data_IF_167438056798
#
_entry.id   IF_167438056798
#
_cell.length_a   1.000
_cell.length_b   1.000
_cell.length_c   1.000
_cell.angle_alpha   90.00
_cell.angle_beta   90.00
_cell.angle_gamma   90.00
#
_symmetry.space_group_name_H-M   'P 1'
#
loop_
_entity.id
_entity.type
_entity.pdbx_description
1 polymer ?
#
# COMPACT_ATOMS: atom_id res chain seq x y z
N UNK A 1 -24.95 -17.72 16.66
CA UNK A 1 -24.20 -16.47 16.95
C UNK A 1 -25.04 -15.24 16.58
N UNK A 2 -25.59 -13.87 17.03
CA UNK A 2 -25.59 -12.56 16.23
C UNK A 2 -24.86 -12.39 15.50
N UNK A 3 -25.03 -12.02 13.86
CA UNK A 3 -24.74 -11.37 13.44
C UNK A 3 -24.30 -10.00 13.97
N UNK A 4 -23.13 -9.04 13.25
CA UNK A 4 -22.81 -7.97 13.88
C UNK A 4 -23.15 -6.91 12.88
N UNK A 5 -24.08 -6.70 13.65
CA UNK A 5 -25.33 -4.92 12.98
C UNK A 5 -24.80 -3.84 13.04
N UNK A 6 -24.28 -3.27 13.96
CA UNK A 6 -23.57 -2.05 14.16
C UNK A 6 -22.37 -1.90 14.59
N UNK A 7 -21.55 -1.09 14.38
CA UNK A 7 -20.26 -0.58 15.09
C UNK A 7 -19.91 0.91 15.18
N UNK A 8 -19.55 1.35 16.00
CA UNK A 8 -18.70 2.33 16.60
C UNK A 8 -17.67 2.92 15.72
N UNK A 9 -17.58 4.02 14.78
CA UNK A 9 -16.36 4.23 14.59
C UNK A 9 -15.89 5.63 14.71
N UNK A 10 -14.24 5.89 14.57
CA UNK A 10 -13.47 6.62 15.78
C UNK A 10 -12.48 7.34 14.60
N UNK A 11 -12.36 8.11 14.98
CA UNK A 11 -11.26 9.19 14.00
C UNK A 11 -10.12 9.17 15.20
N UNK A 12 -8.80 8.83 15.12
CA UNK A 12 -7.98 8.97 16.78
C UNK A 12 -8.99 8.26 17.84
N UNK A 13 -8.80 9.49 18.62
CA UNK A 13 -9.69 8.98 19.92
C UNK A 13 -11.03 8.82 20.13
N UNK A 14 -11.49 9.71 19.14
CA UNK A 14 -12.61 10.55 18.61
C UNK A 14 -14.06 9.47 18.63
N UNK A 15 -15.39 9.16 19.22
CA UNK A 15 -16.17 8.27 18.47
C UNK A 15 -17.15 9.20 17.46
N UNK A 16 -16.72 8.89 16.34
CA UNK A 16 -17.15 10.41 15.31
C UNK A 16 -18.76 10.15 14.43
N UNK A 17 -18.50 8.38 14.41
CA UNK A 17 -20.23 7.70 13.88
C UNK A 17 -20.77 6.48 14.32
N UNK A 18 -20.97 6.00 13.61
CA UNK A 18 -22.13 4.56 13.91
C UNK A 18 -22.09 4.00 12.01
N UNK A 19 -21.59 3.15 11.80
CA UNK A 19 -21.37 2.10 10.93
C UNK A 19 -22.91 0.91 10.78
N UNK A 20 -23.98 0.89 10.36
CA UNK A 20 -24.95 -0.34 10.46
C UNK A 20 -24.81 -0.53 8.92
N UNK A 21 -25.60 -2.38 9.45
CA UNK A 21 -26.39 -2.87 8.46
C UNK A 21 -27.58 -3.39 8.56
N UNK A 22 -28.42 -3.19 7.74
CA UNK A 22 -29.92 -3.80 7.57
C UNK A 22 -29.83 -4.25 6.28
N UNK A 23 -30.41 -4.31 5.26
CA UNK A 23 -30.22 -4.30 3.56
C UNK A 23 -29.32 -3.76 3.13
N UNK A 24 -29.08 -2.52 3.01
CA UNK A 24 -28.15 -1.83 3.13
C UNK A 24 -26.65 -1.46 4.09
N UNK A 25 -25.89 -0.72 3.71
CA UNK A 25 -24.85 -0.51 4.85
C UNK A 25 -25.10 1.08 5.08
N UNK A 26 -25.27 1.45 6.27
CA UNK A 26 -25.83 2.77 6.75
C UNK A 26 -24.67 3.69 7.77
N UNK A 27 -24.18 4.36 7.17
CA UNK A 27 -22.95 5.42 8.29
C UNK A 27 -23.71 6.70 8.61
N UNK A 28 -23.55 6.89 9.65
CA UNK A 28 -24.16 7.98 10.64
C UNK A 28 -23.35 8.88 11.09
N UNK A 29 -22.99 10.38 11.11
CA UNK A 29 -22.24 10.96 12.08
C UNK A 29 -22.30 11.38 13.34
N UNK A 30 -22.30 10.88 14.44
CA UNK A 30 -22.80 11.78 15.78
C UNK A 30 -23.24 13.25 15.58
N UNK A 31 -24.08 13.83 16.09
CA UNK A 31 -24.23 15.68 16.28
C UNK A 31 -23.08 16.42 16.49
N UNK A 32 -22.09 15.72 17.78
CA UNK A 32 -20.77 16.66 17.76
C UNK A 32 -19.85 16.13 16.83
N UNK A 33 -19.99 15.64 16.12
CA UNK A 33 -18.67 15.71 15.06
C UNK A 33 -18.63 16.84 14.39
N UNK A 34 -17.10 17.03 14.41
CA UNK A 34 -16.81 18.04 13.40
C UNK A 34 -16.24 18.16 12.22
N UNK A 35 -15.79 18.94 11.31
CA UNK A 35 -15.87 18.58 9.95
C UNK A 35 -14.31 18.01 9.70
N UNK A 36 -13.65 18.31 10.80
CA UNK A 36 -12.09 17.30 10.82
C UNK A 36 -11.91 16.16 11.11
N UNK A 37 -13.17 15.69 11.81
CA UNK A 37 -13.21 14.21 11.89
C UNK A 37 -14.20 13.71 10.65
N UNK A 38 -14.12 13.80 9.69
CA UNK A 38 -14.66 13.41 8.80
C UNK A 38 -14.11 11.97 8.62
N UNK A 39 -14.55 11.03 8.34
CA UNK A 39 -14.13 9.46 8.25
C UNK A 39 -13.37 9.07 6.74
N UNK A 40 -13.54 10.03 5.99
CA UNK A 40 -13.16 10.30 4.27
C UNK A 40 -13.27 11.32 4.00
N UNK A 41 -12.38 12.08 2.83
CA UNK A 41 -12.04 12.90 2.05
C UNK A 41 -13.65 13.26 1.10
N UNK A 42 -14.21 12.05 1.18
CA UNK A 42 -15.38 11.65 -0.20
C UNK A 42 -16.92 11.35 1.28
N UNK A 43 -16.66 11.21 1.74
CA UNK A 43 -17.51 11.50 3.28
C UNK A 43 -17.78 12.60 4.33
N UNK A 44 -17.62 13.50 3.76
CA UNK A 44 -17.87 15.18 4.82
C UNK A 44 -18.79 14.64 6.02
N UNK A 45 -18.72 15.77 6.99
CA UNK A 45 -19.67 15.48 8.00
C UNK A 45 -20.52 16.21 7.22
N UNK A 46 -21.13 15.36 7.83
CA UNK A 46 -23.04 15.65 7.47
C UNK A 46 -24.50 15.00 8.39
N UNK A 47 -25.45 15.81 8.32
CA UNK A 47 -26.65 15.60 9.37
C UNK A 47 -27.29 14.58 8.96
N UNK A 48 -26.98 14.44 7.40
CA UNK A 48 -27.84 13.32 6.82
C UNK A 48 -26.76 11.93 6.85
N UNK A 49 -27.16 10.88 6.88
CA UNK A 49 -26.42 9.62 6.64
C UNK A 49 -25.97 9.28 5.40
N UNK A 50 -25.15 8.40 5.29
CA UNK A 50 -24.57 8.34 3.82
C UNK A 50 -24.96 6.70 3.70
N UNK A 51 -25.62 5.74 2.99
CA UNK A 51 -26.09 5.24 2.19
C UNK A 51 -25.49 4.28 1.19
N UNK A 52 -25.22 2.80 0.94
CA UNK A 52 -24.68 2.54 0.16
C UNK A 52 -24.91 0.97 0.12
N UNK A 53 -25.34 0.08 -0.60
CA UNK A 53 -26.04 -1.26 -0.86
C UNK A 53 -24.73 -1.68 0.46
N UNK A 54 -23.51 -2.04 -0.58
CA UNK A 54 -22.07 -2.37 -0.55
C UNK A 54 -21.16 -1.45 0.63
N UNK A 55 -20.45 -2.01 1.72
CA UNK A 55 -19.90 -1.34 2.65
C UNK A 55 -19.20 -0.49 2.35
N UNK A 56 -19.30 0.71 1.88
CA UNK A 56 -18.56 1.68 1.51
C UNK A 56 -16.47 1.82 1.23
N UNK A 57 -16.26 2.00 0.36
CA UNK A 57 -14.80 2.44 0.14
C UNK A 57 -13.97 2.59 1.15
N UNK A 58 -14.06 3.20 2.02
CA UNK A 58 -13.31 4.13 2.89
C UNK A 58 -13.28 2.75 4.18
N UNK A 59 -14.59 2.00 4.02
CA UNK A 59 -14.52 1.06 5.42
C UNK A 59 -14.05 -0.45 5.09
N UNK A 60 -13.91 -0.32 3.10
CA UNK A 60 -13.51 -1.83 2.82
C UNK A 60 -11.86 -1.45 2.75
N UNK A 61 -11.41 -0.62 2.31
CA UNK A 61 -9.90 -0.40 2.60
C UNK A 61 -9.57 -0.70 3.92
N UNK A 62 -9.82 -1.07 5.17
CA UNK A 62 -9.08 -1.35 5.95
C UNK A 62 -9.52 -3.09 6.34
N UNK A 63 -10.12 -3.39 5.43
CA UNK A 63 -10.19 -5.07 5.23
C UNK A 63 -9.29 -5.95 5.09
N UNK A 64 -8.99 -7.03 5.71
CA UNK A 64 -7.73 -7.83 4.69
C UNK A 64 -8.00 -8.54 3.64
N UNK A 65 -6.83 -9.40 3.23
CA UNK A 65 -7.40 -9.79 1.82
C UNK A 65 -6.30 -10.80 1.66
N UNK A 66 -6.52 -11.47 0.31
CA UNK A 66 -6.01 -12.85 0.22
C UNK A 66 -5.46 -13.83 1.71
N UNK A 67 -4.61 -13.97 2.16
CA UNK A 67 -4.04 -14.77 2.85
C UNK A 67 -4.59 -14.65 4.33
N UNK A 68 -4.47 -13.18 4.70
CA UNK A 68 -4.63 -12.44 6.26
C UNK A 68 -6.40 -12.64 5.74
N UNK A 69 -7.04 -12.75 5.15
CA UNK A 69 -8.40 -12.39 5.29
C UNK A 69 -8.82 -13.99 5.61
N UNK A 70 -7.77 -14.75 4.77
CA UNK A 70 -8.18 -17.04 5.26
C UNK A 70 -8.18 -16.71 6.37
N UNK A 71 -6.88 -16.33 7.22
CA UNK A 71 -6.53 -16.79 8.59
C UNK A 71 -7.07 -15.64 9.59
N UNK A 72 -7.61 -14.86 9.20
CA UNK A 72 -8.84 -14.10 10.20
C UNK A 72 -10.10 -14.75 10.56
N UNK A 73 -10.46 -15.00 8.77
CA UNK A 73 -12.04 -15.91 8.78
C UNK A 73 -11.65 -17.36 9.92
N UNK A 74 -10.72 -17.61 9.40
CA UNK A 74 -10.46 -19.19 9.75
C UNK A 74 -10.37 -19.15 11.54
N UNK A 75 -9.99 -18.13 11.85
CA UNK A 75 -9.43 -17.67 13.54
C UNK A 75 -11.18 -17.17 14.42
N UNK A 76 -11.89 -16.58 13.63
CA UNK A 76 -13.46 -16.50 14.43
C UNK A 76 -14.57 -17.20 14.13
N UNK A 77 -14.24 -18.36 12.52
CA UNK A 77 -15.34 -18.93 12.23
C UNK A 77 -16.08 -19.59 13.47
N UNK A 78 -15.56 -20.50 13.82
CA UNK A 78 -15.94 -20.92 15.61
C UNK A 78 -16.53 -20.03 16.43
N UNK A 79 -16.29 -19.02 16.54
CA UNK A 79 -17.05 -18.38 17.52
C UNK A 79 -17.76 -16.72 17.29
N UNK A 80 -18.06 -16.66 15.90
CA UNK A 80 -18.33 -15.06 15.16
C UNK A 80 -18.92 -15.57 13.81
N UNK A 81 -19.20 -14.79 13.07
CA UNK A 81 -20.15 -14.68 11.81
C UNK A 81 -18.77 -14.02 10.91
N UNK A 82 -18.16 -14.86 9.81
CA UNK A 82 -16.86 -14.15 8.93
C UNK A 82 -17.45 -13.09 7.37
N UNK A 83 -18.63 -12.34 8.15
CA UNK A 83 -19.06 -11.00 7.12
C UNK A 83 -17.93 -10.08 7.42
N UNK A 84 -18.16 -9.06 6.82
CA UNK A 84 -17.35 -7.92 6.59
C UNK A 84 -17.20 -7.21 7.75
N UNK A 85 -18.23 -7.04 7.93
CA UNK A 85 -18.86 -6.30 9.74
C UNK A 85 -17.62 -6.65 10.38
N UNK A 86 -18.09 -8.40 10.67
CA UNK A 86 -17.63 -9.14 11.77
C UNK A 86 -16.20 -8.89 11.44
N UNK A 87 -15.55 -9.32 10.40
CA UNK A 87 -14.01 -8.79 10.04
C UNK A 87 -13.67 -7.72 10.58
N UNK A 88 -14.44 -6.04 10.09
CA UNK A 88 -14.07 -5.11 9.97
C UNK A 88 -13.52 -4.66 12.01
N UNK A 89 -15.21 -5.51 12.76
CA UNK A 89 -14.79 -5.31 14.19
C UNK A 89 -13.49 -5.93 14.80
N UNK A 90 -13.13 -7.24 13.96
CA UNK A 90 -12.12 -7.74 14.66
C UNK A 90 -10.42 -7.02 14.49
N UNK A 91 -10.46 -6.89 13.15
CA UNK A 91 -9.41 -6.32 13.26
C UNK A 91 -8.89 -4.60 13.25
N UNK A 92 -10.11 -3.80 13.79
CA UNK A 92 -10.59 -2.56 13.59
C UNK A 92 -10.15 -1.46 14.86
N UNK A 93 -9.58 -1.88 15.25
CA UNK A 93 -8.63 -1.56 16.21
C UNK A 93 -6.99 -1.11 16.07
N UNK A 94 -6.55 -2.11 14.78
CA UNK A 94 -5.36 -1.37 14.35
C UNK A 94 -5.74 -1.69 12.67
N UNK A 95 -6.01 -0.98 12.03
CA UNK A 95 -6.11 -0.18 10.51
C UNK A 95 -4.88 0.58 10.47
N UNK A 96 -4.80 0.50 8.77
CA UNK A 96 -4.05 1.86 8.39
C UNK A 96 -5.01 2.82 8.29
N UNK A 97 -4.34 3.91 8.38
CA UNK A 97 -5.06 5.10 8.42
C UNK A 97 -5.22 5.45 10.17
N UNK A 98 -6.41 6.84 9.82
CA UNK A 98 -7.01 7.04 11.34
C UNK A 98 -8.11 6.78 11.92
N UNK A 99 -8.98 6.14 10.96
CA UNK A 99 -10.40 5.32 11.34
C UNK A 99 -10.10 3.94 12.25
N UNK A 100 -10.98 3.84 13.13
CA UNK A 100 -10.76 2.68 13.77
C UNK A 100 -12.73 1.90 14.09
N UNK A 101 -12.23 0.95 14.74
CA UNK A 101 -13.77 0.12 14.79
C UNK A 101 -14.45 -0.62 15.85
N UNK A 102 -15.12 -0.39 16.50
CA UNK A 102 -15.52 -1.29 17.43
C UNK A 102 -16.90 -1.77 18.35
N UNK A 103 -17.17 -2.23 18.87
CA UNK A 103 -18.89 -2.31 19.58
C UNK A 103 -18.92 -0.73 19.71
N UNK A 104 -20.25 -0.72 19.66
CA UNK A 104 -20.97 0.76 20.39
C UNK A 104 -21.03 0.72 21.10
N UNK A 105 -20.86 -0.06 22.59
CA UNK A 105 -20.38 0.22 23.80
C UNK A 105 -19.58 0.20 24.33
N UNK A 106 -18.28 0.23 23.20
CA UNK A 106 -17.18 -0.04 23.55
C UNK A 106 -16.23 1.14 24.01
N UNK A 107 -15.29 1.23 24.47
CA UNK A 107 -14.18 2.45 24.43
C UNK A 107 -13.33 2.27 23.11
N UNK A 108 -12.28 3.72 23.13
CA UNK A 108 -11.76 3.60 21.98
C UNK A 108 -10.81 2.52 21.94
N UNK A 109 -10.93 2.04 20.70
CA UNK A 109 -10.30 0.55 20.59
C UNK A 109 -8.45 0.85 21.25
N UNK A 110 -8.50 0.31 21.92
CA UNK A 110 -6.73 0.16 21.91
C UNK A 110 -6.23 -1.15 22.14
N UNK A 111 -5.09 -1.19 21.38
CA UNK A 111 -4.12 -2.80 21.53
C UNK A 111 -2.84 -2.53 21.55
N UNK A 112 -2.64 -2.11 23.03
CA UNK A 112 -1.38 -2.37 23.52
C UNK A 112 -0.89 -3.96 23.34
N UNK A 113 0.44 -3.49 22.69
CA UNK A 113 1.02 -5.04 22.64
C UNK A 113 2.14 -4.83 23.25
N UNK A 114 3.15 -5.66 23.49
CA UNK A 114 4.41 -5.39 23.86
C UNK A 114 5.04 -5.52 21.93
N UNK A 115 6.09 -4.36 21.94
CA UNK A 115 7.02 -4.22 20.65
C UNK A 115 7.81 -5.50 20.39
N UNK A 116 7.82 -6.26 19.62
CA UNK A 116 8.75 -6.72 19.25
C UNK A 116 9.99 -6.67 18.78
N UNK A 117 11.10 -7.09 18.78
CA UNK A 117 12.51 -6.54 18.14
C UNK A 117 12.77 -6.41 17.11
N UNK A 118 12.80 -5.57 16.36
CA UNK A 118 13.43 -5.23 14.82
C UNK A 118 14.20 -5.97 14.49
N UNK A 119 15.12 -6.33 15.18
CA UNK A 119 16.51 -6.77 15.02
C UNK A 119 16.66 -8.05 14.91
N UNK A 120 15.44 -9.20 16.17
CA UNK A 120 15.02 -10.19 16.14
C UNK A 120 14.27 -10.95 14.87
N UNK A 121 13.62 -10.09 14.70
CA UNK A 121 12.70 -10.18 13.27
C UNK A 121 13.66 -10.65 12.14
N UNK A 122 14.41 -9.10 11.96
CA UNK A 122 15.27 -9.40 11.45
C UNK A 122 16.66 -10.67 10.67
N UNK A 123 17.32 -10.90 11.88
CA UNK A 123 17.93 -11.70 11.91
C UNK A 123 17.30 -13.75 12.28
N UNK A 124 16.21 -13.51 12.45
CA UNK A 124 15.72 -14.83 12.68
C UNK A 124 15.82 -15.72 11.55
N UNK A 125 16.44 -17.05 11.66
CA UNK A 125 17.01 -18.08 10.86
C UNK A 125 16.06 -18.66 9.94
N UNK A 126 14.82 -18.70 10.32
CA UNK A 126 13.78 -19.36 9.22
C UNK A 126 12.53 -18.31 9.29
N UNK A 127 12.70 -17.41 8.45
CA UNK A 127 11.61 -16.07 8.08
C UNK A 127 10.09 -16.81 8.02
N UNK A 128 10.13 -18.03 7.47
CA UNK A 128 8.64 -18.48 7.69
C UNK A 128 8.23 -19.44 8.71
N UNK A 129 8.60 -19.42 9.69
CA UNK A 129 8.56 -20.21 11.03
C UNK A 129 7.96 -19.18 11.78
N UNK A 130 8.58 -18.34 11.91
CA UNK A 130 8.73 -16.88 12.25
C UNK A 130 7.29 -15.79 11.66
N UNK A 131 6.79 -15.98 10.26
CA UNK A 131 5.82 -14.93 9.90
C UNK A 131 4.52 -16.07 9.96
N UNK A 132 4.53 -17.34 10.41
CA UNK A 132 3.25 -17.86 10.67
C UNK A 132 2.95 -17.76 12.26
N UNK A 133 3.89 -17.13 13.20
CA UNK A 133 4.30 -17.37 14.39
C UNK A 133 3.80 -15.75 14.37
N UNK A 134 3.59 -14.72 14.03
CA UNK A 134 3.33 -13.56 13.77
C UNK A 134 2.08 -13.23 13.55
N UNK A 135 1.61 -14.02 12.49
CA UNK A 135 0.04 -13.80 12.01
C UNK A 135 -0.04 -14.62 13.07
N UNK A 136 -0.46 -15.94 13.48
CA UNK A 136 -0.86 -16.29 14.61
C UNK A 136 -0.93 -15.44 15.78
N UNK A 137 -0.12 -14.06 15.80
CA UNK A 137 -0.19 -13.88 17.36
C UNK A 137 -1.19 -12.04 16.85
N UNK A 138 -0.96 -12.01 15.54
CA UNK A 138 -1.05 -10.55 15.07
C UNK A 138 -2.27 -10.68 14.11
N UNK A 139 -2.70 -11.65 13.35
CA UNK A 139 -4.00 -11.61 12.49
C UNK A 139 -5.12 -11.16 12.67
N UNK A 140 -5.73 -10.90 13.94
CA UNK A 140 -7.04 -10.92 14.28
C UNK A 140 -6.70 -9.09 14.67
N UNK A 141 -5.39 -8.44 15.00
CA UNK A 141 -5.25 -6.77 15.35
C UNK A 141 -4.40 -6.39 13.81
N UNK A 142 -4.43 -6.97 12.40
CA UNK A 142 -4.39 -6.58 11.64
C UNK A 142 -4.94 -5.97 10.60
N UNK A 143 -5.58 -4.42 10.51
CA UNK A 143 -6.25 -4.40 9.20
C UNK A 143 -6.02 -3.58 8.45
N UNK A 144 -5.17 -4.58 6.98
CA UNK A 144 -4.25 -4.13 5.82
C UNK A 144 -5.33 -4.92 5.25
N UNK A 145 -5.14 -3.68 4.09
CA UNK A 145 -5.36 -4.91 2.85
C UNK A 145 -4.35 -5.58 1.76
N UNK A 146 -4.12 -6.19 0.64
CA UNK A 146 -3.88 -7.00 -0.26
C UNK A 146 -3.45 -8.21 -0.28
N UNK A 147 -3.13 -8.65 -1.40
CA UNK A 147 -3.00 -10.24 -1.25
C UNK A 147 -2.13 -11.05 -0.44
N UNK A 148 -0.49 -10.17 -1.07
CA UNK A 148 0.97 -10.48 -0.08
C UNK A 148 0.26 -10.89 1.24
N UNK A 149 0.81 -12.16 1.87
CA UNK A 149 0.57 -12.68 3.07
C UNK A 149 1.14 -11.62 3.86
N UNK A 150 0.51 -10.44 4.84
CA UNK A 150 1.66 -9.32 5.48
C UNK A 150 0.25 -9.27 7.05
N UNK A 151 1.41 -8.71 7.86
CA UNK A 151 0.95 -8.81 9.45
C UNK A 151 1.40 -7.04 9.90
N UNK A 152 0.33 -6.47 10.32
CA UNK A 152 0.27 -5.32 11.16
C UNK A 152 1.52 -5.37 12.74
N UNK A 153 2.27 -4.81 12.86
CA UNK A 153 2.90 -5.07 14.74
C UNK A 153 3.51 -3.71 14.96
N UNK A 154 3.88 -3.45 16.02
CA UNK A 154 4.78 -2.78 16.58
C UNK A 154 6.15 -3.22 16.88
N UNK A 155 7.14 -2.53 16.89
CA UNK A 155 8.48 -3.22 16.88
C UNK A 155 9.32 -2.33 17.79
N UNK A 156 10.50 -2.11 18.37
CA UNK A 156 11.44 -1.29 19.26
C UNK A 156 12.73 -1.54 17.99
N UNK A 157 13.60 -0.42 18.11
CA UNK A 157 15.02 -0.54 17.04
C UNK A 157 15.56 -0.14 17.86
N UNK A 158 16.28 -0.92 18.43
CA UNK A 158 17.82 -1.01 19.67
C UNK A 158 18.37 0.68 19.77
N UNK A 159 18.83 1.37 19.00
CA UNK A 159 19.50 2.73 19.20
C UNK A 159 18.44 3.61 19.71
N UNK A 160 17.09 3.43 19.64
CA UNK A 160 16.49 4.70 19.76
C UNK A 160 15.63 4.36 21.12
N UNK A 161 15.01 3.29 21.62
CA UNK A 161 14.22 2.84 22.23
C UNK A 161 12.41 3.20 21.96
N UNK A 162 12.21 3.75 21.01
CA UNK A 162 10.67 4.47 20.43
C UNK A 162 10.07 3.23 19.78
N UNK A 163 9.28 2.99 19.78
CA UNK A 163 8.24 1.78 19.28
C UNK A 163 8.01 2.23 18.09
N UNK A 164 8.21 1.88 16.97
CA UNK A 164 7.42 2.25 15.55
C UNK A 164 6.22 0.86 15.05
N UNK A 165 5.21 1.24 14.34
CA UNK A 165 4.83 0.20 13.69
C UNK A 165 5.19 -0.12 12.23
N UNK A 166 4.94 -0.98 12.19
CA UNK A 166 5.48 -2.34 10.65
C UNK A 166 4.47 -2.86 10.00
N UNK A 167 5.03 -3.31 8.62
CA UNK A 167 3.89 -3.91 8.09
C UNK A 167 5.04 -5.20 7.93
N UNK A 168 5.06 -6.33 8.11
CA UNK A 168 6.01 -7.25 7.95
C UNK A 168 4.63 -8.51 6.78
N UNK A 169 5.79 -8.27 5.81
CA UNK A 169 5.26 -9.32 4.46
C UNK A 169 6.18 -10.26 4.22
N UNK A 170 5.41 -11.62 3.93
CA UNK A 170 6.18 -12.86 3.19
C UNK A 170 5.17 -12.99 2.29
N UNK A 171 5.84 -14.48 1.51
CA UNK A 171 5.48 -14.82 0.28
C UNK A 171 4.76 -16.35 0.75
N UNK A 172 4.23 -16.72 -0.56
CA UNK A 172 3.70 -17.88 -0.33
C UNK A 172 4.46 -19.10 -1.71
N UNK A 173 3.98 -19.82 -2.04
CA UNK A 173 4.12 -20.63 -2.68
C UNK A 173 4.34 -20.20 -4.56
N UNK A 174 3.69 -19.16 -4.27
CA UNK A 174 2.93 -19.16 -6.02
C UNK A 174 3.83 -17.88 -6.45
N UNK A 175 4.76 -16.97 -5.31
CA UNK A 175 5.05 -16.24 -5.64
C UNK A 175 6.69 -15.99 -4.97
N UNK A 176 7.39 -16.80 -4.74
CA UNK A 176 8.41 -17.45 -3.74
C UNK A 176 9.78 -16.15 -4.01
N UNK A 177 10.64 -16.14 -2.96
CA UNK A 177 11.24 -14.93 -3.04
C UNK A 177 10.55 -13.37 -3.00
N UNK A 178 9.10 -13.04 -2.96
CA UNK A 178 9.15 -11.57 -3.21
C UNK A 178 9.10 -10.94 -2.44
N UNK A 179 9.85 -11.22 -0.79
CA UNK A 179 9.97 -9.91 0.20
C UNK A 179 11.72 -9.39 -0.37
N UNK A 180 12.01 -9.92 -0.83
CA UNK A 180 13.65 -9.99 -1.69
C UNK A 180 13.64 -9.07 -3.20
N UNK A 181 12.58 -9.62 -3.74
CA UNK A 181 12.26 -8.67 -5.14
C UNK A 181 11.31 -7.30 -4.85
N UNK A 182 10.30 -7.22 -4.15
CA UNK A 182 10.35 -6.01 -3.20
C UNK A 182 11.32 -4.96 -2.44
N UNK A 183 12.12 -5.91 -1.72
CA UNK A 183 13.25 -4.83 -1.43
C UNK A 183 14.20 -4.39 -2.37
N UNK A 184 14.43 -5.02 -3.46
CA UNK A 184 15.69 -4.43 -4.38
C UNK A 184 14.69 -3.36 -5.36
N UNK A 185 13.32 -3.99 -5.82
CA UNK A 185 12.83 -2.59 -6.34
C UNK A 185 12.28 -1.36 -5.47
N UNK A 186 12.34 -1.45 -4.36
CA UNK A 186 12.05 -0.09 -3.14
C UNK A 186 13.45 0.14 -3.02
N UNK A 187 14.58 -0.71 -3.23
CA UNK A 187 15.99 -0.01 -3.53
C UNK A 187 16.10 1.03 -4.35
N UNK A 188 15.35 0.54 -5.69
CA UNK A 188 15.66 1.56 -6.94
C UNK A 188 14.48 2.34 -7.20
N UNK A 189 13.54 2.36 -5.99
CA UNK A 189 12.68 3.57 -6.10
C UNK A 189 13.71 4.73 -4.99
N UNK A 190 14.20 4.55 -3.69
CA UNK A 190 15.48 4.76 -3.07
C UNK A 190 16.17 5.79 -3.72
N UNK A 191 17.06 4.89 -4.71
CA UNK A 191 17.63 5.25 -5.54
C UNK A 191 17.69 6.17 -6.55
N UNK A 192 16.46 6.40 -7.01
CA UNK A 192 16.14 7.04 -7.63
C UNK A 192 15.65 8.02 -7.31
N UNK A 193 15.80 8.78 -5.91
CA UNK A 193 15.52 9.39 -4.69
C UNK A 193 14.14 10.08 -4.86
N UNK A 194 13.06 9.05 -5.03
CA UNK A 194 11.47 9.02 -5.04
C UNK A 194 11.51 8.49 -3.73
N UNK A 195 10.49 9.36 -2.71
CA UNK A 195 9.93 9.37 -1.13
C UNK A 195 9.74 7.54 -0.96
N UNK A 196 10.18 7.22 -0.27
CA UNK A 196 9.88 5.29 0.05
C UNK A 196 10.00 5.85 1.60
N UNK A 197 9.56 4.68 2.23
CA UNK A 197 9.29 4.76 3.85
C UNK A 197 10.50 3.97 4.20
N UNK A 198 10.93 3.55 5.74
CA UNK A 198 11.73 2.97 6.01
C UNK A 198 11.97 1.73 5.93
N UNK A 199 12.39 0.43 4.97
CA UNK A 199 12.43 -0.79 4.95
C UNK A 199 13.78 -1.57 4.93
N UNK A 200 13.65 -2.70 5.43
CA UNK A 200 14.30 -3.91 5.90
C UNK A 200 13.95 -5.06 5.11
N UNK A 201 15.13 -5.98 4.79
CA UNK A 201 14.89 -7.80 3.85
C UNK A 201 15.39 -8.65 5.37
N UNK A 202 15.20 -9.87 6.02
CA UNK A 202 15.50 -10.50 6.92
C UNK A 202 16.68 -10.97 6.33
N UNK A 203 17.85 -11.48 6.84
CA UNK A 203 18.54 -12.08 6.54
C UNK A 203 18.34 -13.17 5.55
N UNK A 204 17.84 -14.62 5.69
CA UNK A 204 17.26 -14.76 5.18
C UNK A 204 16.30 -14.63 3.59
N UNK A 205 16.56 -13.38 3.42
CA UNK A 205 15.59 -12.67 2.70
C UNK A 205 13.64 -13.35 2.31
N UNK A 206 13.48 -13.73 3.47
CA UNK A 206 12.08 -14.29 3.52
C UNK A 206 10.94 -13.31 3.96
N UNK A 207 11.49 -11.81 4.69
CA UNK A 207 10.70 -11.41 5.15
C UNK A 207 10.84 -9.94 5.03
N UNK A 208 10.34 -9.13 4.15
CA UNK A 208 9.70 -7.68 3.91
C UNK A 208 9.69 -6.83 4.78
N UNK A 209 10.51 -6.12 5.60
CA UNK A 209 9.76 -5.10 6.64
C UNK A 209 9.86 -3.58 6.33
N UNK A 210 8.60 -3.37 6.35
CA UNK A 210 8.33 -1.79 6.09
C UNK A 210 7.77 -0.89 7.20
N UNK A 211 8.07 0.11 7.61
CA UNK A 211 7.63 0.96 8.38
C UNK A 211 6.91 1.87 8.11
N UNK A 212 5.33 2.19 8.82
CA UNK A 212 3.95 2.45 9.07
C UNK A 212 4.74 4.11 8.44
N UNK A 213 4.21 4.77 7.42
CA UNK A 213 4.14 5.97 6.75
C UNK A 213 2.92 6.98 7.21
N UNK A 214 1.82 6.00 7.92
CA UNK A 214 0.49 7.10 8.30
C UNK A 214 0.68 7.31 9.98
N UNK A 215 1.61 6.64 10.34
CA UNK A 215 1.52 6.90 11.93
C UNK A 215 2.20 7.89 12.23
N UNK A 216 2.90 8.88 13.21
CA UNK A 216 3.44 10.11 13.52
C UNK A 216 4.24 9.43 14.50
N UNK A 217 5.82 10.22 14.84
CA UNK A 217 6.86 9.84 15.71
C UNK A 217 5.85 9.78 17.19
N UNK A 218 4.60 10.57 17.77
CA UNK A 218 4.32 10.70 18.63
C UNK A 218 3.06 9.12 18.84
N UNK A 219 3.36 8.26 17.98
CA UNK A 219 2.07 7.21 17.72
C UNK A 219 0.57 7.51 17.63
N UNK A 220 0.21 9.17 17.17
CA UNK A 220 -0.57 9.45 16.43
C UNK A 220 -0.52 8.71 14.54
N UNK A 221 -1.97 8.42 14.35
CA UNK A 221 -2.45 7.79 12.92
C UNK A 221 -3.03 9.31 12.37
N UNK A 222 -2.36 9.69 10.89
CA UNK A 222 -2.92 10.15 9.90
C UNK A 222 -3.92 9.60 9.12
N UNK A 223 -4.53 10.41 8.38
CA UNK A 223 -5.97 9.57 7.60
C UNK A 223 -5.02 9.31 6.07
N UNK A 224 -5.18 8.07 5.92
CA UNK A 224 -4.78 7.10 4.47
C UNK A 224 -6.03 7.20 3.79
N UNK A 225 -5.72 7.33 2.79
CA UNK A 225 -6.77 6.73 1.91
C UNK A 225 -6.18 6.45 0.33
N UNK A 226 -6.21 5.30 0.34
CA UNK A 226 -6.22 4.84 -1.46
C UNK A 226 -6.68 5.57 -2.99
N UNK A 227 -6.46 5.50 -4.25
CA UNK A 227 -7.04 6.16 -4.86
C UNK A 227 -8.48 4.96 -5.45
N UNK A 228 -8.38 3.91 -5.06
CA UNK A 228 -9.43 2.67 -5.15
C UNK A 228 -10.71 3.59 -4.29
N UNK A 229 -10.46 3.94 -3.19
CA UNK A 229 -11.53 4.18 -2.32
C UNK A 229 -12.00 5.79 -2.71
N UNK A 230 -10.80 6.61 -3.06
CA UNK A 230 -10.99 8.05 -3.39
C UNK A 230 -11.99 7.97 -4.54
N UNK A 231 -11.92 6.92 -5.58
CA UNK A 231 -12.71 6.65 -6.53
C UNK A 231 -14.13 6.48 -6.63
N UNK A 232 -14.51 5.93 -5.23
CA UNK A 232 -15.99 5.16 -4.81
C UNK A 232 -15.60 3.87 -5.55
N UNK A 233 -14.56 3.15 -5.55
CA UNK A 233 -14.66 1.80 -6.26
C UNK A 233 -13.79 1.12 -4.28
N UNK A 234 -14.78 -0.44 -4.83
CA UNK A 234 -14.16 -1.14 -3.65
C UNK A 234 -13.51 -1.95 -4.28
N UNK A 235 -13.02 -3.00 -3.45
CA UNK A 235 -11.30 -3.19 -3.06
C UNK A 235 -11.07 -4.27 -4.59
N UNK A 236 -12.49 -4.84 -5.20
CA UNK A 236 -12.51 -5.45 -6.46
C UNK A 236 -12.11 -4.83 -7.37
N UNK A 237 -12.65 -3.42 -7.75
CA UNK A 237 -12.30 -2.07 -8.51
C UNK A 237 -10.85 -2.01 -8.69
N UNK A 238 -10.38 -2.20 -7.94
CA UNK A 238 -8.72 -1.93 -7.61
C UNK A 238 -7.83 -1.98 -9.36
N UNK A 239 -7.94 -2.96 -10.36
CA UNK A 239 -7.29 -2.81 -11.29
C UNK A 239 -8.25 -2.16 -12.33
N UNK A 240 -9.46 -1.55 -12.17
CA UNK A 240 -10.44 -0.59 -13.31
C UNK A 240 -10.15 0.81 -13.13
N UNK A 241 -9.90 1.47 -14.36
CA UNK A 241 -9.65 2.57 -14.33
C UNK A 241 -8.28 3.07 -15.48
N UNK A 242 -7.57 3.90 -15.06
CA UNK A 242 -6.36 4.50 -16.00
C UNK A 242 -5.34 5.06 -14.83
N UNK A 243 -4.34 5.36 -15.11
CA UNK A 243 -2.99 6.60 -14.86
C UNK A 243 -3.61 8.20 -14.97
N UNK A 244 -4.00 8.12 -16.21
CA UNK A 244 -5.21 9.41 -16.46
C UNK A 244 -5.81 9.96 -15.57
N UNK A 245 -6.49 9.03 -14.86
CA UNK A 245 -7.78 9.02 -13.93
C UNK A 245 -7.11 9.07 -12.12
N UNK A 246 -6.15 8.53 -12.38
CA UNK A 246 -4.96 8.59 -10.77
C UNK A 246 -4.62 10.16 -10.87
N UNK A 247 -4.04 10.64 -12.08
CA UNK A 247 -3.62 12.07 -12.22
C UNK A 247 -4.60 12.94 -12.04
N UNK A 248 -5.98 12.85 -12.71
CA UNK A 248 -6.76 14.36 -12.29
C UNK A 248 -7.17 13.53 -10.47
N UNK A 249 -7.29 12.58 -9.79
CA UNK A 249 -7.74 12.43 -8.72
C UNK A 249 -6.14 13.10 -7.76
N UNK A 250 -4.97 13.07 -8.04
CA UNK A 250 -4.12 14.12 -7.71
C UNK A 250 -4.55 15.53 -8.13
N UNK A 251 -5.03 15.72 -8.72
CA UNK A 251 -5.64 17.36 -9.06
C UNK A 251 -6.67 17.99 -7.78
N UNK A 252 -7.40 16.57 -7.79
CA UNK A 252 -8.47 16.85 -7.23
C UNK A 252 -8.70 16.83 -5.37
N UNK A 253 -7.63 15.76 -4.73
CA UNK A 253 -7.83 15.56 -3.36
C UNK A 253 -6.39 16.39 -2.94
N UNK A 254 -5.19 16.31 -3.93
CA UNK A 254 -3.83 16.90 -3.36
C UNK A 254 -4.38 17.93 -3.27
N UNK A 255 -3.25 18.73 -1.69
CA UNK A 255 -3.55 19.98 -1.79
C UNK A 255 -2.80 20.92 -2.82
N UNK A 256 -3.08 22.15 -3.00
CA UNK A 256 -2.42 23.33 -4.12
C UNK A 256 -1.13 22.96 -4.21
N UNK A 257 -0.42 23.39 -3.03
CA UNK A 257 1.20 23.71 -2.25
C UNK A 257 1.81 22.13 -2.56
N UNK A 258 1.06 21.30 -2.61
CA UNK A 258 1.43 20.02 -2.70
C UNK A 258 1.47 19.12 -3.90
N UNK A 259 0.55 19.64 -5.00
CA UNK A 259 0.43 19.08 -6.36
C UNK A 259 1.88 18.43 -7.33
N UNK A 260 2.83 19.77 -7.38
CA UNK A 260 3.71 19.06 -8.45
C UNK A 260 4.69 18.25 -7.36
N UNK A 261 5.08 17.98 -6.12
CA UNK A 261 5.67 16.96 -6.21
C UNK A 261 4.82 15.97 -5.93
N UNK A 262 3.56 15.94 -5.52
CA UNK A 262 2.85 14.88 -5.62
C UNK A 262 2.63 14.19 -7.65
N UNK A 263 2.54 15.15 -7.98
CA UNK A 263 3.06 15.02 -9.67
C UNK A 263 4.06 13.99 -10.05
N UNK A 264 5.41 14.83 -9.47
CA UNK A 264 6.80 14.04 -10.06
C UNK A 264 6.52 12.87 -9.45
N UNK A 265 6.26 12.76 -8.16
CA UNK A 265 6.46 11.49 -7.08
C UNK A 265 5.80 10.05 -7.93
N UNK A 266 4.52 10.49 -8.41
CA UNK A 266 3.78 9.72 -8.86
C UNK A 266 4.18 9.46 -10.66
N UNK A 267 4.57 10.09 -10.94
CA UNK A 267 5.15 10.18 -12.49
C UNK A 267 6.58 8.98 -11.95
N UNK A 268 6.78 9.37 -11.19
CA UNK A 268 8.55 8.49 -10.83
C UNK A 268 8.02 6.84 -10.59
N UNK A 269 7.10 6.62 -9.93
CA UNK A 269 6.43 5.51 -9.45
C UNK A 269 6.09 5.14 -10.94
N UNK A 270 5.29 5.40 -11.46
CA UNK A 270 4.75 4.77 -12.96
C UNK A 270 6.22 4.69 -14.21
N UNK A 271 7.04 5.47 -14.18
CA UNK A 271 8.08 5.31 -14.86
C UNK A 271 9.03 3.76 -14.48
N UNK A 272 9.11 3.82 -13.03
CA UNK A 272 9.77 2.52 -12.39
C UNK A 272 9.03 1.41 -12.39
N UNK A 273 8.01 1.74 -12.13
CA UNK A 273 6.77 -0.07 -12.78
C UNK A 273 6.99 -0.47 -13.88
N UNK A 274 7.43 0.80 -14.96
CA UNK A 274 7.51 0.19 -16.24
C UNK A 274 9.29 -0.35 -16.71
N UNK A 275 9.93 0.41 -16.17
CA UNK A 275 11.26 0.02 -16.41
C UNK A 275 11.77 -1.26 -15.43
N UNK A 276 11.02 -1.78 -14.28
CA UNK A 276 10.87 -2.81 -13.17
C UNK A 276 10.05 -4.02 -13.49
N UNK A 277 9.03 -3.92 -14.72
CA UNK A 277 8.18 -4.71 -15.28
C UNK A 277 7.55 -4.85 -13.96
N UNK A 278 6.79 -3.77 -13.59
CA UNK A 278 5.28 -4.06 -12.43
C UNK A 278 4.19 -3.95 -12.93
N UNK A 279 3.89 -5.31 -12.97
CA UNK A 279 2.28 -4.99 -13.68
C UNK A 279 0.97 -5.22 -12.48
N UNK A 280 1.64 -4.69 -11.19
CA UNK A 280 0.61 -4.62 -10.19
C UNK A 280 0.45 -3.44 -9.63
N UNK A 281 1.01 -2.49 -10.51
CA UNK A 281 0.55 -1.27 -10.00
C UNK A 281 -0.63 -0.71 -10.28
N UNK A 282 -1.69 -1.09 -9.00
CA UNK A 282 -2.98 -0.66 -9.68
C UNK A 282 -3.23 0.53 -8.47
N UNK A 283 -4.73 0.99 -8.05
CA UNK A 283 -5.19 2.24 -7.72
C UNK A 283 -4.62 2.08 -6.30
N UNK A 284 -5.02 0.86 -5.49
CA UNK A 284 -4.62 0.77 -4.14
C UNK A 284 -2.67 1.01 -3.97
N UNK A 285 -2.04 1.13 -4.87
CA UNK A 285 -0.85 1.33 -4.44
C UNK A 285 -0.32 2.54 -4.66
N UNK A 286 -0.92 3.50 -4.94
CA UNK A 286 -1.30 5.33 -4.63
C UNK A 286 -2.16 5.48 -3.91
N UNK A 287 -2.16 6.76 -2.64
CA UNK A 287 -2.88 7.20 -1.74
C UNK A 287 -2.53 8.44 -1.83
N UNK A 288 -3.36 9.15 -0.31
CA UNK A 288 -3.19 10.40 0.10
C UNK A 288 -2.87 10.19 1.47
N UNK A 289 -2.19 10.97 2.89
CA UNK A 289 -1.78 11.31 3.61
C UNK A 289 -2.21 13.08 4.10
N UNK A 290 -3.23 13.11 5.18
CA UNK A 290 -3.41 14.01 5.67
C UNK A 290 -3.81 14.03 7.38
N UNK A 291 -3.55 14.67 8.28
CA UNK A 291 -3.55 14.63 9.63
C UNK A 291 -5.40 15.03 10.22
N UNK A 292 -5.99 15.73 9.51
CA UNK A 292 -7.57 15.96 9.70
C UNK A 292 -8.18 16.11 8.03
N UNK A 293 -8.99 15.82 8.06
CA UNK A 293 -9.90 16.40 6.58
C UNK A 293 -10.08 17.51 5.73
N UNK A 294 -9.61 18.77 6.91
CA UNK A 294 -9.59 20.45 6.60
C UNK A 294 -8.24 20.60 6.52
N UNK A 295 -7.28 19.80 6.59
CA UNK A 295 -5.97 20.33 6.81
C UNK A 295 -5.24 19.86 5.36
N UNK A 296 -4.18 20.10 5.30
CA UNK A 296 -3.08 19.72 4.19
C UNK A 296 -3.42 18.43 3.80
N UNK A 297 -3.54 17.70 2.34
CA UNK A 297 -3.40 16.39 1.52
C UNK A 297 -1.84 16.08 1.01
N UNK A 298 -1.50 15.30 1.32
CA UNK A 298 -0.34 15.32 0.63
C UNK A 298 -0.23 14.02 -0.32
N UNK A 299 0.43 13.01 -1.10
CA UNK A 299 1.02 11.93 -1.56
C UNK A 299 1.61 10.84 -0.41
N UNK A 300 0.99 9.81 -0.65
CA UNK A 300 2.05 8.90 -0.03
C UNK A 300 3.41 8.82 -0.30
N UNK A 301 4.43 8.34 0.14
CA UNK A 301 5.82 7.82 -0.11
C UNK A 301 5.04 6.42 -1.07
N UNK A 302 6.54 6.18 -2.06
CA UNK A 302 6.30 4.96 -2.98
C UNK A 302 6.22 3.88 -2.03
N UNK A 303 5.55 2.65 -2.68
CA UNK A 303 5.17 1.19 -1.35
C UNK A 303 4.72 0.05 -2.99
N UNK A 304 4.64 -1.10 -2.22
CA UNK A 304 4.21 -2.13 -3.28
C UNK A 304 4.87 -1.92 -4.77
N UNK A 305 6.64 -2.29 -4.88
CA UNK A 305 6.73 -2.25 -6.32
C UNK A 305 7.48 -3.51 -6.42
N UNK A 306 6.92 -4.69 -7.18
CA UNK A 306 7.78 -5.37 -7.56
C UNK A 306 8.33 -5.79 -8.85
N UNK A 307 8.96 -6.89 -9.38
CA UNK A 307 8.76 -7.02 -10.74
C UNK A 307 8.24 -8.44 -10.70
N UNK A 308 6.53 -8.36 -11.31
CA UNK A 308 5.43 -9.41 -11.72
C UNK A 308 6.44 -10.27 -12.55
N UNK A 309 6.43 -9.33 -14.00
CA UNK A 309 7.07 -10.56 -14.84
C UNK A 309 8.02 -11.49 -14.72
N UNK A 310 8.79 -11.44 -13.43
CA UNK A 310 9.87 -12.70 -12.98
C UNK A 310 8.91 -13.69 -12.92
N UNK A 311 7.90 -14.21 -12.35
CA UNK A 311 6.82 -14.54 -12.37
C UNK A 311 5.51 -14.67 -13.30
N UNK A 312 5.34 -14.10 -14.09
CA UNK A 312 4.38 -14.06 -14.85
C UNK A 312 4.24 -13.52 -15.74
N UNK A 313 5.25 -14.11 -17.00
CA UNK A 313 6.21 -13.44 -17.89
C UNK A 313 5.42 -12.60 -19.30
N UNK A 314 4.24 -13.22 -19.24
CA UNK A 314 3.16 -12.32 -20.03
C UNK A 314 2.01 -10.95 -19.16
N UNK A 315 2.37 -10.74 -18.26
CA UNK A 315 1.91 -9.50 -17.45
C UNK A 315 2.05 -8.41 -18.22
N UNK A 316 0.93 -7.79 -17.86
CA UNK A 316 1.04 -6.44 -18.38
C UNK A 316 0.27 -4.93 -16.98
N UNK A 317 0.67 -4.18 -17.36
CA UNK A 317 0.33 -2.65 -16.37
C UNK A 317 -0.85 -3.15 -16.08
N UNK A 318 -1.58 -2.91 -14.51
CA UNK A 318 -2.42 -3.46 -13.64
C UNK A 318 -3.77 -2.33 -14.28
N UNK A 319 -3.01 -1.14 -14.41
CA UNK A 319 -3.88 0.32 -15.46
C UNK A 319 -3.98 0.58 -16.68
N UNK A 320 -4.76 1.03 -17.55
CA UNK A 320 -4.67 1.43 -18.67
C UNK A 320 -4.01 2.93 -18.75
N UNK A 321 -2.77 3.14 -19.74
CA UNK A 321 -2.58 4.90 -20.20
C UNK A 321 -3.05 4.65 -21.88
N UNK A 322 -3.97 5.77 -22.03
CA UNK A 322 -4.13 6.03 -23.43
C UNK A 322 -4.93 4.91 -23.60
N UNK A 323 -6.05 4.41 -22.85
CA UNK A 323 -6.86 3.52 -23.40
C UNK A 323 -6.02 2.00 -23.26
N UNK A 324 -4.98 1.63 -22.89
CA UNK A 324 -3.89 0.50 -23.61
C UNK A 324 -3.54 -0.09 -22.59
N UNK A 325 -3.35 -1.36 -22.02
CA UNK A 325 -2.57 -1.68 -21.06
C UNK A 325 -1.49 -2.71 -21.79
N UNK A 326 -0.41 -1.61 -21.78
CA UNK A 326 0.57 -2.35 -22.57
C UNK A 326 2.02 -1.53 -21.93
N UNK A 327 3.80 -2.21 -22.02
CA UNK A 327 4.46 -1.47 -21.92
C UNK A 327 4.45 -0.32 -22.55
N UNK A 328 4.46 0.73 -21.89
CA UNK A 328 4.36 2.15 -23.07
C UNK A 328 5.85 2.43 -23.62
N UNK A 329 6.47 2.84 -24.38
CA UNK A 329 7.29 3.55 -24.61
C UNK A 329 7.57 4.64 -23.99
N UNK A 330 8.77 5.17 -23.57
CA UNK A 330 9.45 6.71 -23.37
C UNK A 330 8.69 8.00 -23.90
N UNK A 331 8.36 7.83 -25.35
CA UNK A 331 7.55 9.06 -25.90
C UNK A 331 5.92 8.85 -25.39
N UNK A 332 5.23 8.32 -25.22
CA UNK A 332 3.79 8.01 -24.00
C UNK A 332 3.79 8.35 -22.98
N UNK A 333 5.11 8.08 -22.29
CA UNK A 333 5.42 8.50 -21.19
C UNK A 333 5.45 9.91 -20.70
N UNK A 334 6.19 10.72 -21.61
CA UNK A 334 6.68 11.90 -21.96
C UNK A 334 5.26 12.43 -22.13
N UNK A 335 4.38 12.41 -23.24
CA UNK A 335 3.43 12.60 -23.31
C UNK A 335 2.07 12.91 -22.28
N UNK A 336 2.03 11.56 -21.54
CA UNK A 336 0.92 11.54 -20.45
C UNK A 336 1.88 12.51 -18.93
N UNK A 337 3.46 12.76 -18.98
CA UNK A 337 3.88 14.05 -17.87
C UNK A 337 3.31 15.22 -18.31
N UNK A 338 3.07 15.39 -19.42
CA UNK A 338 2.85 16.77 -20.06
C UNK A 338 1.76 17.43 -19.90
N UNK A 339 0.70 16.23 -20.54
CA UNK A 339 -0.45 16.70 -21.19
C UNK A 339 -1.62 16.06 -19.98
N UNK A 340 -0.76 15.64 -18.68
CA UNK A 340 -2.31 14.63 -17.88
C UNK A 340 -1.33 15.88 -16.50
N UNK A 341 0.10 15.32 -15.84
CA UNK A 341 0.16 15.37 -14.94
C UNK A 341 1.24 17.21 -15.21
N UNK A 342 0.74 17.88 -16.14
CA UNK A 342 1.57 19.13 -16.31
C UNK A 342 2.85 18.92 -15.71
N UNK A 343 3.79 18.27 -15.87
CA UNK A 343 5.09 18.69 -16.17
C UNK A 343 5.89 18.94 -17.07
N UNK A 344 6.36 19.71 -16.88
CA UNK A 344 7.68 20.55 -18.28
C UNK A 344 8.15 19.07 -18.46
N UNK A 345 8.48 18.99 -20.20
CA UNK A 345 9.20 17.88 -20.50
C UNK A 345 10.62 17.92 -20.29
N UNK A 346 11.09 19.17 -19.49
CA UNK A 346 12.77 18.71 -19.29
C UNK A 346 12.57 18.12 -18.07
N UNK A 347 11.41 18.22 -17.03
CA UNK A 347 11.23 17.67 -15.65
C UNK A 347 11.07 16.41 -16.05
N UNK A 348 10.07 15.93 -16.71
CA UNK A 348 9.17 14.54 -17.39
C UNK A 348 10.79 13.57 -17.42
N UNK A 349 11.97 14.25 -18.54
CA UNK A 349 13.16 13.23 -19.09
C UNK A 349 13.84 13.37 -17.49
N UNK A 350 14.44 14.40 -17.02
CA UNK A 350 15.24 14.06 -16.01
C UNK A 350 14.40 12.54 -15.19
N UNK A 351 13.33 12.68 -14.64
CA UNK A 351 13.01 11.67 -13.52
C UNK A 351 12.95 10.51 -14.32
N UNK A 352 12.83 9.87 -15.75
CA UNK A 352 12.78 8.76 -16.77
C UNK A 352 14.22 8.87 -16.30
N UNK A 353 15.43 9.53 -16.89
CA UNK A 353 16.60 9.46 -16.76
C UNK A 353 17.22 8.88 -15.62
N UNK A 354 16.54 9.93 -14.49
CA UNK A 354 17.45 9.24 -12.99
C UNK A 354 16.87 7.70 -12.39
N UNK A 355 15.28 7.22 -13.18
CA UNK A 355 14.53 6.29 -12.85
C UNK A 355 15.37 5.42 -13.29
N UNK A 356 16.06 5.07 -14.39
CA UNK A 356 16.65 4.08 -15.16
C UNK A 356 18.49 4.34 -14.37
N UNK A 357 18.70 5.48 -14.31
CA UNK A 357 20.10 5.31 -14.01
C UNK A 357 20.16 4.07 -12.40
N UNK A 358 18.99 4.48 -11.53
CA UNK A 358 18.88 3.87 -10.34
C UNK A 358 18.50 2.49 -10.72
N UNK A 359 17.92 2.35 -11.59
CA UNK A 359 17.26 0.57 -11.55
C UNK A 359 18.71 0.19 -12.49
N UNK A 360 19.76 0.38 -13.17
CA UNK A 360 20.79 -0.16 -13.65
C UNK A 360 21.88 0.09 -12.44
N UNK A 361 21.59 0.49 -11.17
CA UNK A 361 22.55 0.48 -10.07
C UNK A 361 22.53 -0.63 -9.38
N UNK A 362 20.82 -0.89 -9.05
CA UNK A 362 20.44 -1.53 -8.14
C UNK A 362 20.40 -2.99 -8.61
N UNK A 363 20.72 -3.42 -10.07
CA UNK A 363 21.06 -4.77 -10.94
C UNK A 363 22.22 -5.20 -10.60
N UNK A 364 23.66 -4.58 -9.90
CA UNK A 364 24.61 -4.55 -9.64
C UNK A 364 24.66 -5.63 -8.17
N UNK A 365 23.39 -4.75 -7.36
CA UNK A 365 23.62 -5.24 -6.01
C UNK A 365 22.57 -6.78 -6.39
N UNK A 366 21.64 -6.97 -6.83
CA UNK A 366 21.03 -8.14 -7.30
C UNK A 366 21.91 -9.03 -7.77
N UNK A 367 23.24 -8.67 -8.59
CA UNK A 367 23.81 -10.07 -8.97
C UNK A 367 24.41 -10.50 -7.75
N UNK A 368 24.90 -9.24 -6.71
CA UNK A 368 25.66 -9.71 -5.39
C UNK A 368 24.70 -10.44 -4.87
N UNK A 369 23.43 -9.80 -4.59
CA UNK A 369 22.59 -10.80 -3.61
C UNK A 369 22.07 -12.62 -3.87
N UNK A 370 21.94 -12.34 -5.03
CA UNK A 370 21.99 -14.00 -6.36
C UNK A 370 22.97 -14.79 -5.96
N UNK A 371 24.60 -14.26 -5.72
CA UNK A 371 25.87 -14.89 -5.15
C UNK A 371 25.16 -15.76 -3.62
N UNK A 372 25.27 -14.32 -2.42
CA UNK A 372 24.98 -14.63 -1.62
C UNK A 372 23.66 -15.55 -1.33
N UNK A 373 22.89 -15.67 -1.87
CA UNK A 373 21.37 -16.16 -1.98
C UNK A 373 20.66 -17.19 -3.02
N UNK A 374 22.04 -18.38 -3.34
CA UNK A 374 21.06 -19.27 -4.61
C UNK A 374 19.80 -19.89 -4.32
N UNK A 375 19.40 -19.49 -3.58
CA UNK A 375 17.62 -19.95 -3.58
C UNK A 375 16.86 -18.62 -4.01
N UNK A 376 17.27 -18.04 -4.20
CA UNK A 376 16.87 -16.56 -4.95
C UNK A 376 16.87 -16.33 -6.34
N UNK A 377 18.25 -16.96 -6.78
CA UNK A 377 18.77 -17.07 -8.29
C UNK A 377 18.17 -17.02 -9.90
N UNK A 378 16.77 -18.06 -9.21
CA UNK A 378 15.76 -18.15 -10.36
C UNK A 378 15.20 -16.54 -10.66
N UNK A 379 14.51 -16.09 -9.39
CA UNK A 379 13.95 -15.07 -8.94
C UNK A 379 14.23 -13.77 -9.83
N UNK A 380 15.92 -13.87 -9.16
CA UNK A 380 16.76 -12.64 -9.22
C UNK A 380 17.18 -12.81 -11.25
N UNK A 381 17.56 -13.64 -12.03
CA UNK A 381 17.61 -13.48 -13.26
C UNK A 381 16.12 -13.27 -13.54
N UNK A 382 15.12 -13.45 -13.65
CA UNK A 382 13.89 -13.14 -13.94
C UNK A 382 13.69 -11.70 -13.73
N UNK A 383 13.96 -11.10 -12.44
CA UNK A 383 14.47 -9.66 -12.50
C UNK A 383 14.84 -9.16 -13.47
N UNK A 384 16.42 -9.50 -13.18
CA UNK A 384 17.72 -8.74 -14.36
C UNK A 384 16.79 -8.99 -15.78
N UNK A 385 16.52 -10.29 -16.37
CA UNK A 385 15.91 -9.61 -17.67
C UNK A 385 14.63 -8.95 -17.74
N UNK A 386 14.21 -8.87 -17.15
CA UNK A 386 12.70 -7.99 -17.48
C UNK A 386 13.05 -6.46 -16.99
N UNK A 387 14.07 -6.20 -15.85
CA UNK A 387 14.52 -4.49 -15.61
C UNK A 387 15.72 -3.97 -16.98
N UNK A 388 16.15 -4.88 -17.52
CA UNK A 388 16.97 -4.72 -18.90
C UNK A 388 15.80 -4.35 -20.40
N UNK A 389 14.53 -5.28 -20.42
CA UNK A 389 13.77 -5.06 -21.10
C UNK A 389 13.10 -3.79 -20.72
N UNK A 390 12.58 -3.69 -19.49
CA UNK A 390 11.97 -2.30 -19.15
C UNK A 390 12.58 -0.93 -19.98
N UNK A 391 14.26 -0.78 -19.12
CA UNK A 391 15.50 -0.48 -19.34
C UNK A 391 15.60 0.00 -20.63
N UNK A 392 15.55 -0.80 -21.79
CA UNK A 392 15.93 -1.07 -23.00
C UNK A 392 14.68 0.00 -23.86
N UNK A 393 13.53 -0.42 -23.07
CA UNK A 393 12.28 0.03 -23.95
C UNK A 393 11.87 1.46 -23.26
N UNK A 394 12.83 2.26 -22.74
CA UNK A 394 12.34 3.50 -22.03
C UNK A 394 13.64 4.37 -22.41
N UNK A 395 15.14 3.96 -22.91
CA UNK A 395 16.31 4.55 -22.83
C UNK A 395 16.09 5.43 -24.35
N UNK A 396 16.67 6.25 -24.47
CA UNK A 396 16.66 7.39 -25.80
C UNK A 396 17.44 6.61 -26.80
N UNK A 397 18.79 5.79 -26.11
CA UNK A 397 19.96 5.11 -27.43
C UNK A 397 19.07 3.69 -27.69
N UNK A 398 18.31 4.01 -29.01
CA UNK A 398 18.74 2.43 -29.79
C UNK A 398 19.60 2.22 -29.91
N UNK A 399 19.98 0.99 -29.25
CA UNK A 399 21.67 0.82 -29.27
C UNK A 399 21.02 0.15 -30.90
N UNK A 400 21.75 0.33 -31.89
CA UNK A 400 22.07 -0.37 -32.95
C UNK A 400 22.46 -1.72 -32.87
N UNK A 401 21.73 -2.98 -33.06
CA UNK A 401 22.16 -3.98 -32.77
C UNK A 401 23.26 -4.07 -33.96
N UNK A 402 24.35 -4.93 -33.81
CA UNK A 402 25.23 -5.18 -34.66
C UNK A 402 25.05 -6.30 -35.60
#
# INVERSE_FOLDING_TARGET
>A
MAEIRSLAVWVGPRKVGRLERAEDHTFAYRPEASPSDAVSLTMPVRLKSWQSRDLHPVFQMNLPEGALRIAVRSAIAKVAGTDDMTVLRVVGGNTIGRNRFSRPEDDAPMFPSEPESLEEILSFPDALELFNELVSRYALRSGVSGVQPKVLLPATERATAVSSDFIVKSWGADFPQLGANEFHCMKAARKAGLATPEFHLSVDGGLFVMKRFDTGADGASCGFEDFCSLQGLGTDGKYGGSYERVARSITEFVSPEHRTEARERFFGALVLSVAVRNGDAHLKNFGVLYDDAKGPVRITPIYDIVTTTAYLKNDVPALALGGRKIWWPRKALEKFAVADLFLPRAKANEIIDRVLDAVNEVREEVLRYMDDHPEFAPVGEGMLAAWRVGVDGLSTHRRKSP
#
